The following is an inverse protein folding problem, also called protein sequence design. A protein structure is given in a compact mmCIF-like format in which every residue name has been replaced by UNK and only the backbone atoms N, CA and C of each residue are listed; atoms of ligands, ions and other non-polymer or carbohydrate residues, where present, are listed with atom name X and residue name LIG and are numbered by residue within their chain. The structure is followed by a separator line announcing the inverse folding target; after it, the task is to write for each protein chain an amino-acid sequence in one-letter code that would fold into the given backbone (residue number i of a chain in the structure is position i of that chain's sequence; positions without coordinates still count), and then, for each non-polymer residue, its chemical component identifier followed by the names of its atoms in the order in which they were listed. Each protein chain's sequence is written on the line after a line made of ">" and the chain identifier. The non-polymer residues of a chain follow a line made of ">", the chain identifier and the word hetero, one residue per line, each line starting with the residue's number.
data_IF_140593896622
#
_entry.id   IF_140593896622
#
_cell.length_a   1.000
_cell.length_b   1.000
_cell.length_c   1.000
_cell.angle_alpha   90.00
_cell.angle_beta   90.00
_cell.angle_gamma   90.00
#
_symmetry.space_group_name_H-M   'P 1'
#
loop_
_entity.id
_entity.type
_entity.pdbx_description
1 polymer ?
#
# COMPACT_ATOMS: atom_id res chain seq x y z
N UNK A 1 8.97 18.84 4.38
CA UNK A 1 10.62 18.85 4.26
C UNK A 1 10.91 17.40 4.49
N UNK A 2 10.55 16.32 5.09
CA UNK A 2 11.18 14.86 6.09
C UNK A 2 10.46 13.85 4.90
N UNK A 3 9.80 14.20 4.18
CA UNK A 3 9.05 12.87 3.32
C UNK A 3 9.81 13.64 1.88
N UNK A 4 10.55 14.42 1.51
CA UNK A 4 11.26 15.10 0.11
C UNK A 4 12.15 14.42 0.61
N UNK A 5 13.02 14.32 1.93
CA UNK A 5 14.26 14.12 2.10
C UNK A 5 14.32 12.14 2.24
N UNK A 6 13.42 11.46 2.93
CA UNK A 6 13.38 10.62 2.56
C UNK A 6 13.51 9.98 1.15
N UNK A 7 12.90 10.46 0.32
CA UNK A 7 12.81 9.94 -1.35
C UNK A 7 13.91 10.31 -1.84
N UNK A 8 14.82 11.08 -1.71
CA UNK A 8 16.54 11.86 -1.88
C UNK A 8 17.16 10.52 -1.40
N UNK A 9 17.17 9.83 0.05
CA UNK A 9 17.61 9.04 0.52
C UNK A 9 17.72 7.71 0.11
N UNK A 10 16.60 7.33 -1.02
CA UNK A 10 16.48 6.46 -1.77
C UNK A 10 16.77 4.68 -1.56
N UNK A 11 15.56 4.04 -0.87
CA UNK A 11 15.72 2.82 -0.06
C UNK A 11 16.84 1.72 -0.55
N UNK A 12 17.51 2.27 0.97
CA UNK A 12 18.95 2.10 1.32
C UNK A 12 20.30 1.81 0.00
N UNK A 13 19.82 2.44 -1.31
CA UNK A 13 21.20 2.10 -2.20
C UNK A 13 22.31 3.73 -1.51
N UNK A 14 22.46 4.06 -0.50
CA UNK A 14 23.50 5.00 -0.19
C UNK A 14 24.52 4.12 0.14
N UNK A 15 25.52 3.28 -0.29
CA UNK A 15 26.76 2.76 0.54
C UNK A 15 27.54 3.24 1.10
N UNK A 16 26.89 4.08 1.85
CA UNK A 16 27.55 4.69 3.25
C UNK A 16 26.84 3.99 4.47
N UNK A 17 27.78 4.01 5.44
CA UNK A 17 27.02 3.06 6.70
C UNK A 17 26.54 4.97 7.25
N UNK A 18 26.84 5.73 7.31
CA UNK A 18 26.15 7.25 7.63
C UNK A 18 25.06 7.59 7.00
N UNK A 19 24.84 7.26 5.25
CA UNK A 19 23.21 7.42 5.38
C UNK A 19 22.40 6.50 5.75
N UNK A 20 22.51 5.26 5.52
CA UNK A 20 21.54 3.97 6.16
C UNK A 20 21.40 4.55 7.95
N UNK A 21 22.14 4.93 8.53
CA UNK A 21 21.84 5.65 9.90
C UNK A 21 20.76 6.95 9.80
N UNK A 22 21.44 7.79 9.11
CA UNK A 22 20.54 8.62 8.06
C UNK A 22 18.77 8.49 8.22
N UNK A 23 18.87 7.49 7.20
CA UNK A 23 17.64 6.87 6.89
C UNK A 23 16.68 6.28 8.04
N UNK A 24 17.63 5.64 9.09
CA UNK A 24 16.94 4.83 9.89
C UNK A 24 16.01 6.34 10.92
N UNK A 25 17.14 7.67 11.41
CA UNK A 25 16.30 8.49 12.44
C UNK A 25 15.51 9.52 11.67
N UNK A 26 16.11 9.51 9.94
CA UNK A 26 14.86 10.07 9.34
C UNK A 26 13.22 9.32 9.12
N UNK A 27 13.05 7.82 9.44
CA UNK A 27 12.42 7.29 9.74
C UNK A 27 11.59 7.33 11.02
N UNK A 28 12.36 7.41 11.97
CA UNK A 28 12.35 7.52 13.52
C UNK A 28 11.12 9.04 13.38
N UNK A 29 11.86 10.12 13.16
CA UNK A 29 11.23 11.11 13.07
C UNK A 29 9.85 11.61 12.31
N UNK A 30 9.66 10.93 11.31
CA UNK A 30 8.60 10.77 10.66
C UNK A 30 7.19 9.74 11.10
N UNK A 31 7.75 8.58 11.60
CA UNK A 31 7.04 7.81 12.14
C UNK A 31 6.41 8.90 13.32
N UNK A 32 7.20 9.75 14.38
CA UNK A 32 6.87 10.55 15.41
C UNK A 32 6.00 11.50 14.26
N UNK A 33 6.30 12.05 13.64
CA UNK A 33 5.52 13.44 13.46
C UNK A 33 4.32 12.45 12.96
N UNK A 34 3.99 11.46 12.11
CA UNK A 34 3.15 11.08 11.69
C UNK A 34 1.79 10.74 12.89
N UNK A 35 2.56 9.82 13.74
CA UNK A 35 1.73 9.58 15.31
C UNK A 35 1.16 11.23 15.54
N UNK A 36 1.66 12.20 16.12
CA UNK A 36 1.68 13.43 15.95
C UNK A 36 0.16 13.97 15.14
N UNK A 37 0.62 13.91 14.07
CA UNK A 37 -0.32 14.05 13.04
C UNK A 37 -1.54 13.83 13.24
N UNK A 38 -1.80 12.18 12.98
CA UNK A 38 -2.99 11.39 13.45
C UNK A 38 -3.57 11.48 14.96
N UNK A 39 -3.18 11.61 15.93
CA UNK A 39 -3.29 12.32 17.02
C UNK A 39 -4.28 13.35 16.79
N UNK A 40 -3.68 14.60 16.57
CA UNK A 40 -4.39 15.88 16.43
C UNK A 40 -5.97 15.74 15.80
N UNK A 41 -5.58 14.79 14.46
CA UNK A 41 -7.11 14.18 13.67
C UNK A 41 -7.80 13.79 14.06
N UNK A 42 -7.63 12.84 15.21
CA UNK A 42 -8.45 12.25 15.72
C UNK A 42 -9.21 13.22 17.29
N UNK A 43 -8.12 13.97 17.80
CA UNK A 43 -8.78 14.98 18.57
C UNK A 43 -9.93 15.90 17.96
N UNK A 44 -9.91 16.65 16.61
CA UNK A 44 -10.36 17.66 15.90
C UNK A 44 -11.97 16.44 15.53
N UNK A 45 -11.81 15.47 15.44
CA UNK A 45 -12.87 13.98 15.36
C UNK A 45 -13.92 14.38 16.75
N UNK A 46 -13.03 14.17 17.34
CA UNK A 46 -14.20 14.21 18.84
C UNK A 46 -14.18 15.67 19.22
N UNK A 47 -13.70 16.22 18.94
CA UNK A 47 -13.88 18.56 19.25
C UNK A 47 -15.43 18.07 18.17
N UNK A 48 -15.57 18.15 17.57
CA UNK A 48 -16.53 18.23 16.09
C UNK A 48 -17.74 17.12 16.71
N UNK A 49 -17.65 15.89 17.38
CA UNK A 49 -18.25 15.01 17.47
C UNK A 49 -18.92 15.64 18.96
N UNK A 50 -18.61 16.22 19.58
CA UNK A 50 -18.77 16.89 21.10
C UNK A 50 -19.44 18.29 20.94
N UNK A 51 -19.31 18.86 20.28
CA UNK A 51 -19.63 19.90 19.58
C UNK A 51 -21.17 19.83 19.19
N UNK A 52 -20.95 18.64 17.93
CA UNK A 52 -22.38 18.09 17.53
C UNK A 52 -23.33 17.02 18.42
N UNK A 53 -22.99 16.95 19.52
CA UNK A 53 -23.54 15.73 20.37
C UNK A 53 -23.79 14.19 19.64
N UNK A 54 -22.83 13.99 18.76
CA UNK A 54 -22.91 12.76 17.73
C UNK A 54 -21.77 11.69 17.95
N UNK A 55 -21.59 11.56 19.31
CA UNK A 55 -20.03 10.84 19.12
C UNK A 55 -20.07 9.31 18.93
N UNK A 56 -21.37 8.54 18.39
CA UNK A 56 -21.70 7.38 18.25
C UNK A 56 -20.57 7.16 16.36
N UNK A 57 -21.19 8.67 15.82
CA UNK A 57 -20.76 8.64 14.29
C UNK A 57 -19.25 9.05 14.43
N UNK A 58 -18.53 9.90 15.35
CA UNK A 58 -17.36 10.01 15.66
C UNK A 58 -16.63 8.76 15.92
N UNK A 59 -16.71 7.54 16.68
CA UNK A 59 -16.83 6.32 17.66
C UNK A 59 -16.32 5.37 15.95
N UNK A 60 -17.62 5.34 14.94
CA UNK A 60 -17.64 4.83 13.71
C UNK A 60 -16.13 5.14 12.70
N UNK A 61 -16.42 6.24 12.54
CA UNK A 61 -15.54 7.59 11.64
C UNK A 61 -13.93 6.42 12.08
N UNK A 62 -13.52 6.89 13.79
CA UNK A 62 -12.48 6.52 14.58
C UNK A 62 -12.15 4.89 14.13
N UNK A 63 -13.02 3.73 13.78
CA UNK A 63 -12.70 2.56 14.04
C UNK A 63 -12.96 2.36 12.32
N UNK A 64 -13.65 3.02 11.01
CA UNK A 64 -13.59 2.95 9.66
C UNK A 64 -12.33 3.41 9.29
N UNK A 65 -11.47 4.11 9.71
CA UNK A 65 -10.17 4.37 9.57
C UNK A 65 -8.65 3.68 9.97
N UNK A 66 -8.99 2.45 10.71
CA UNK A 66 -8.33 1.41 11.36
C UNK A 66 -8.41 -0.23 10.36
N UNK A 67 -9.43 -0.24 9.51
CA UNK A 67 -9.72 -1.51 9.34
C UNK A 67 -8.66 -1.77 8.22
N UNK A 68 -7.68 -2.57 8.35
CA UNK A 68 -6.76 -3.00 7.25
C UNK A 68 -7.32 -3.95 6.26
N UNK A 69 -7.79 -3.98 5.05
CA UNK A 69 -8.06 -4.91 4.55
C UNK A 69 -6.73 -5.94 4.40
N UNK A 70 -7.56 -7.44 4.90
CA UNK A 70 -6.64 -8.17 5.05
C UNK A 70 -7.35 -9.81 4.16
N UNK A 71 -8.29 -9.49 3.67
CA UNK A 71 -8.70 -10.24 2.81
C UNK A 71 -8.44 -10.52 1.45
N UNK A 72 -7.24 -11.63 1.32
CA UNK A 72 -6.05 -12.46 0.46
C UNK A 72 -6.87 -13.07 0.15
N UNK A 73 -7.29 -14.02 -1.19
CA UNK A 73 -7.67 -15.21 -1.40
C UNK A 73 -6.62 -16.34 -1.67
N UNK A 74 -6.82 -17.09 -0.53
CA UNK A 74 -5.80 -18.36 -0.43
C UNK A 74 -6.25 -19.37 -1.77
N UNK A 75 -5.09 -20.28 -2.12
CA UNK A 75 -5.36 -21.68 -2.97
C UNK A 75 -6.71 -22.44 -2.90
N UNK A 76 -6.95 -22.84 -1.86
CA UNK A 76 -8.49 -23.39 -1.85
C UNK A 76 -9.06 -22.82 -1.68
N UNK A 77 -9.47 -21.59 -2.13
CA UNK A 77 -10.98 -20.50 -2.50
C UNK A 77 -11.38 -20.02 -1.43
N UNK A 78 -10.72 -19.78 0.20
CA UNK A 78 -10.57 -19.05 1.28
C UNK A 78 -10.03 -18.13 0.96
N UNK A 79 -11.04 -17.02 2.21
CA UNK A 79 -10.36 -16.14 2.24
C UNK A 79 -9.11 -15.63 3.60
N UNK A 80 -8.09 -15.15 3.80
CA UNK A 80 -7.73 -14.53 4.60
C UNK A 80 -8.58 -13.57 5.86
N UNK A 81 -8.78 -13.98 6.85
CA UNK A 81 -9.23 -12.97 8.07
C UNK A 81 -8.85 -11.81 8.84
N UNK A 82 -7.34 -12.63 9.07
CA UNK A 82 -6.12 -11.85 9.69
C UNK A 82 -4.88 -11.61 8.91
N UNK A 83 -4.36 -10.03 9.54
CA UNK A 83 -3.12 -9.87 9.04
C UNK A 83 -1.71 -11.16 9.29
N UNK A 84 -2.38 -12.15 9.94
CA UNK A 84 -0.77 -13.12 10.19
C UNK A 84 -1.49 -13.96 9.32
N UNK A 85 -2.48 -14.41 8.73
CA UNK A 85 -2.54 -15.60 8.05
C UNK A 85 -2.20 -14.52 6.42
N UNK A 86 -2.70 -13.31 5.97
CA UNK A 86 -2.28 -12.88 4.82
C UNK A 86 -0.53 -12.18 5.00
N UNK A 87 0.20 -12.65 5.83
CA UNK A 87 1.61 -12.64 5.87
C UNK A 87 2.08 -13.67 5.59
N UNK A 88 1.59 -14.56 6.38
CA UNK A 88 1.70 -16.26 6.25
C UNK A 88 1.92 -16.76 4.61
N UNK A 89 0.79 -16.20 3.93
CA UNK A 89 0.10 -16.39 2.66
C UNK A 89 1.02 -15.70 1.79
N UNK A 90 1.44 -14.42 1.56
CA UNK A 90 2.56 -14.07 1.29
C UNK A 90 3.83 -14.02 1.02
N UNK A 91 4.60 -14.43 2.54
CA UNK A 91 5.74 -15.55 2.80
C UNK A 91 6.04 -16.80 2.24
N UNK A 92 4.54 -18.03 1.88
CA UNK A 92 4.77 -18.35 1.45
C UNK A 92 4.68 -18.80 -0.09
N UNK A 93 4.43 -17.94 -0.50
CA UNK A 93 4.27 -17.30 -1.90
C UNK A 93 5.25 -16.98 -2.72
N UNK A 94 6.26 -15.99 -1.73
CA UNK A 94 7.60 -15.93 -2.01
C UNK A 94 8.54 -16.77 -2.00
N UNK A 95 8.61 -17.86 -1.31
CA UNK A 95 9.08 -19.18 -0.55
C UNK A 95 9.24 -19.86 -2.10
N UNK A 96 7.70 -20.45 -2.11
CA UNK A 96 7.59 -21.27 -3.61
C UNK A 96 8.07 -20.73 -4.46
N UNK A 97 7.84 -19.51 -4.94
CA UNK A 97 8.52 -18.35 -5.92
C UNK A 97 10.34 -18.94 -5.96
N UNK A 98 10.93 -18.28 -5.17
CA UNK A 98 12.48 -18.33 -4.99
C UNK A 98 12.65 -19.96 -5.22
N UNK A 99 11.98 -20.88 -4.57
CA UNK A 99 12.27 -21.66 -4.78
C UNK A 99 11.89 -22.83 -6.18
N UNK A 100 11.15 -22.58 -6.73
CA UNK A 100 11.04 -22.53 -8.38
C UNK A 100 11.92 -22.41 -9.21
N UNK A 101 12.66 -21.05 -9.00
CA UNK A 101 13.52 -20.28 -9.58
C UNK A 101 14.81 -21.39 -9.62
N UNK A 102 15.02 -21.90 -7.93
CA UNK A 102 16.05 -22.59 -8.05
C UNK A 102 16.23 -23.85 -8.41
N UNK A 103 15.36 -24.32 -8.61
CA UNK A 103 14.81 -25.74 -9.12
C UNK A 103 15.32 -25.95 -10.65
N UNK A 104 14.73 -24.67 -11.20
CA UNK A 104 14.74 -24.51 -12.47
C UNK A 104 16.09 -24.46 -13.21
N UNK A 105 16.87 -23.70 -12.02
CA UNK A 105 18.66 -23.59 -12.37
C UNK A 105 18.94 -24.67 -12.16
N UNK A 106 18.80 -26.24 -10.72
CA UNK A 106 19.45 -26.49 -10.62
C UNK A 106 19.12 -27.53 -12.08
N UNK A 107 18.24 -27.59 -12.27
CA UNK A 107 17.45 -29.17 -13.06
C UNK A 107 18.17 -28.73 -14.87
N UNK A 108 18.25 -27.12 -15.09
CA UNK A 108 18.85 -26.65 -16.13
C UNK A 108 20.51 -27.18 -16.43
N UNK A 109 21.61 -27.15 -15.21
CA UNK A 109 22.04 -27.67 -14.80
C UNK A 109 22.45 -29.25 -14.89
N UNK A 110 22.14 -29.71 -14.78
CA UNK A 110 21.77 -31.05 -13.84
C UNK A 110 21.71 -31.78 -15.96
N UNK A 111 21.08 -31.29 -16.80
CA UNK A 111 20.57 -31.58 -17.69
C UNK A 111 21.24 -31.27 -18.88
N UNK A 112 22.41 -30.05 -18.52
CA UNK A 112 22.73 -29.34 -19.49
C UNK A 112 22.19 -28.40 -20.42
N UNK A 113 20.87 -28.00 -19.62
CA UNK A 113 20.04 -27.05 -21.12
C UNK A 113 20.44 -25.80 -20.58
N UNK A 114 20.06 -24.86 -21.71
CA UNK A 114 20.46 -23.62 -21.30
C UNK A 114 19.03 -22.52 -20.59
N UNK A 115 19.74 -22.03 -19.49
CA UNK A 115 18.29 -21.23 -18.99
C UNK A 115 18.50 -19.96 -19.28
N UNK A 116 17.57 -19.34 -19.60
CA UNK A 116 17.42 -17.46 -19.66
C UNK A 116 16.67 -16.89 -18.75
N UNK A 117 16.66 -15.90 -18.30
CA UNK A 117 16.00 -15.47 -17.12
C UNK A 117 15.57 -14.07 -17.54
N UNK A 118 14.52 -13.25 -17.34
CA UNK A 118 14.42 -12.16 -17.49
C UNK A 118 13.80 -11.97 -16.25
N UNK A 119 14.76 -10.67 -15.10
CA UNK A 119 14.06 -10.03 -14.01
C UNK A 119 13.44 -8.64 -14.51
N UNK A 120 12.09 -8.72 -14.43
CA UNK A 120 11.20 -7.16 -14.36
C UNK A 120 10.89 -6.89 -12.93
N UNK A 121 11.37 -4.95 -13.08
CA UNK A 121 10.69 -4.60 -11.80
C UNK A 121 10.01 -3.99 -11.65
N UNK A 122 8.59 -3.67 -11.37
CA UNK A 122 7.95 -2.30 -11.63
C UNK A 122 8.41 -1.53 -10.41
N UNK A 123 8.39 -0.36 -11.37
CA UNK A 123 9.12 1.16 -10.15
C UNK A 123 7.95 1.52 -10.52
N UNK A 124 7.16 2.02 -8.84
CA UNK A 124 6.09 2.36 -8.87
C UNK A 124 4.64 1.47 -9.12
N UNK A 125 4.90 0.30 -9.10
CA UNK A 125 4.14 -0.52 -9.52
C UNK A 125 2.32 -0.12 -9.28
N UNK A 126 2.01 0.40 -8.08
CA UNK A 126 0.87 0.75 -7.52
C UNK A 126 0.38 2.25 -8.11
N UNK A 127 1.50 3.42 -7.99
CA UNK A 127 1.32 4.89 -8.70
C UNK A 127 0.90 4.59 -10.48
N UNK A 128 1.65 3.32 -11.16
CA UNK A 128 1.72 3.61 -12.70
C UNK A 128 0.08 3.04 -12.97
N UNK A 129 -1.04 2.59 -11.79
CA UNK A 129 -2.39 1.26 -12.37
C UNK A 129 -3.06 2.88 -13.23
N UNK A 130 -3.44 2.09 -14.84
CA UNK A 130 -4.61 2.82 -14.65
C UNK A 130 -6.01 2.32 -14.07
N UNK A 131 -6.77 3.68 -13.95
CA UNK A 131 -8.09 2.98 -13.04
C UNK A 131 -8.98 2.18 -14.51
N UNK A 132 -9.01 2.35 -15.81
CA UNK A 132 -9.21 1.57 -16.59
C UNK A 132 -8.58 -0.29 -16.49
N UNK A 133 -7.52 -0.46 -15.93
CA UNK A 133 -7.01 -1.61 -15.98
C UNK A 133 -7.60 -2.43 -14.03
N UNK A 134 -8.03 -1.25 -13.03
CA UNK A 134 -8.92 -1.67 -12.38
C UNK A 134 -10.33 -2.24 -12.35
N UNK A 135 -10.82 -1.66 -13.08
CA UNK A 135 -12.63 -2.13 -13.51
C UNK A 135 -12.34 -3.42 -14.54
N UNK A 136 -11.73 -3.42 -15.39
CA UNK A 136 -11.64 -4.44 -16.23
C UNK A 136 -11.12 -5.65 -15.48
N UNK A 137 -9.96 -5.80 -14.66
CA UNK A 137 -9.92 -6.41 -13.35
C UNK A 137 -10.94 -7.02 -13.07
N UNK A 138 -11.74 -6.09 -12.28
CA UNK A 138 -12.97 -6.60 -10.86
C UNK A 138 -14.16 -7.43 -12.14
N UNK A 139 -14.32 -6.81 -13.46
CA UNK A 139 -15.03 -7.07 -14.13
C UNK A 139 -14.40 -8.62 -15.08
N UNK A 140 -13.18 -9.20 -14.97
CA UNK A 140 -12.81 -10.07 -15.79
C UNK A 140 -12.65 -11.36 -14.25
N UNK A 141 -12.26 -10.81 -13.06
CA UNK A 141 -12.77 -11.91 -12.00
C UNK A 141 -14.64 -11.70 -11.31
N UNK A 142 -14.93 -11.46 -11.97
CA UNK A 142 -17.03 -11.74 -11.97
C UNK A 142 -17.50 -10.77 -10.67
N UNK A 143 -16.87 -9.48 -10.43
CA UNK A 143 -17.56 -8.54 -9.30
C UNK A 143 -18.73 -8.42 -10.27
N UNK A 144 -20.06 -7.81 -9.41
CA UNK A 144 -20.91 -7.73 -9.83
C UNK A 144 -20.74 -5.44 -10.40
N UNK A 145 -21.01 -5.83 -11.76
CA UNK A 145 -21.26 -3.96 -11.91
C UNK A 145 -21.52 -2.87 -11.40
N UNK A 146 -22.83 -3.29 -10.29
CA UNK A 146 -23.07 -2.07 -9.40
C UNK A 146 -22.11 -1.95 -8.46
N UNK A 147 -21.17 -2.63 -8.01
CA UNK A 147 -19.79 -2.60 -7.15
C UNK A 147 -18.50 -1.83 -7.79
N UNK A 148 -18.93 -2.26 -8.86
CA UNK A 148 -17.42 -1.61 -9.65
C UNK A 148 -17.74 -0.45 -10.23
N UNK A 149 -19.39 0.41 -10.56
CA UNK A 149 -19.71 1.76 -10.63
C UNK A 149 -19.58 2.36 -9.12
N UNK A 150 -19.72 1.51 -8.11
CA UNK A 150 -19.15 2.50 -6.96
C UNK A 150 -17.99 2.48 -6.82
N UNK A 151 -17.15 1.80 -7.27
CA UNK A 151 -15.50 1.90 -7.20
C UNK A 151 -15.28 2.77 -8.58
N UNK A 152 -15.51 3.19 -9.58
CA UNK A 152 -15.95 3.99 -10.45
C UNK A 152 -15.84 5.71 -10.06
N UNK A 153 -16.37 5.55 -9.16
CA UNK A 153 -17.29 6.88 -8.44
C UNK A 153 -16.63 7.20 -7.47
N UNK A 154 -15.78 6.80 -6.86
CA UNK A 154 -14.84 6.52 -5.51
C UNK A 154 -13.44 7.32 -6.28
N UNK A 155 -12.97 6.77 -7.37
CA UNK A 155 -11.81 7.13 -8.41
C UNK A 155 -11.89 8.50 -8.77
N UNK A 156 -13.39 8.58 -9.53
CA UNK A 156 -13.54 9.74 -10.12
C UNK A 156 -13.58 10.92 -8.77
N UNK A 157 -13.94 10.70 -7.49
CA UNK A 157 -13.73 11.95 -6.68
C UNK A 157 -12.37 12.07 -5.81
N UNK A 158 -11.79 11.22 -6.23
CA UNK A 158 -9.93 11.03 -5.55
C UNK A 158 -9.89 12.12 -5.83
N UNK A 159 -9.36 13.05 -4.99
CA UNK A 159 -8.43 14.09 -5.03
C UNK A 159 -6.99 14.07 -3.33
N UNK A 160 -5.81 14.38 -3.68
CA UNK A 160 -4.69 13.57 -2.66
C UNK A 160 -4.66 15.51 -2.35
N UNK A 161 -4.95 16.02 -0.80
CA UNK A 161 -4.59 17.00 0.00
C UNK A 161 -2.73 17.32 0.17
N UNK A 162 -1.78 17.64 -0.57
CA UNK A 162 -0.57 18.31 -0.52
C UNK A 162 -0.51 19.43 0.84
N UNK A 163 -0.33 19.23 1.68
CA UNK A 163 -0.21 20.17 2.86
C UNK A 163 1.43 20.64 2.96
N UNK A 164 1.77 22.12 2.76
CA UNK A 164 3.54 22.63 3.02
C UNK A 164 3.17 23.68 3.64
N UNK A 165 3.65 23.65 4.69
CA UNK A 165 4.32 24.72 5.52
C UNK A 165 3.29 25.80 6.15
N UNK A 166 2.04 26.16 5.52
CA UNK A 166 0.71 26.80 5.83
C UNK A 166 -0.59 26.53 4.54
N UNK A 167 -0.23 25.39 3.48
CA UNK A 167 -1.33 25.73 2.17
C UNK A 167 -1.31 24.23 2.29
N UNK A 168 -2.82 24.24 1.98
CA UNK A 168 -3.18 23.09 0.98
C UNK A 168 -3.32 22.95 -0.28
N UNK A 169 -3.08 22.51 -1.46
CA UNK A 169 -2.72 22.33 -2.90
C UNK A 169 -3.69 20.88 -2.57
N UNK A 170 -4.84 21.05 -3.52
CA UNK A 170 -5.56 19.47 -3.65
C UNK A 170 -5.22 19.57 -5.25
N UNK A 171 -4.88 18.04 -5.31
CA UNK A 171 -4.70 17.68 -6.75
C UNK A 171 -5.56 16.82 -7.21
N UNK A 172 -5.72 16.25 -8.21
CA UNK A 172 -6.86 15.46 -8.88
C UNK A 172 -5.64 14.14 -8.65
N UNK A 173 -6.32 12.93 -8.20
CA UNK A 173 -5.90 11.98 -9.14
C UNK A 173 -6.00 10.83 -9.96
N UNK A 174 -5.31 11.21 -11.65
CA UNK A 174 -5.46 10.68 -12.20
C UNK A 174 -5.13 9.08 -12.48
N UNK A 175 -4.18 8.45 -12.12
CA UNK A 175 -3.73 7.09 -11.83
C UNK A 175 -3.09 6.42 -10.26
N UNK A 176 -3.29 5.27 -10.04
CA UNK A 176 -2.42 4.75 -9.16
C UNK A 176 -3.42 3.96 -8.27
N UNK A 177 -3.50 3.53 -7.21
CA UNK A 177 -3.87 3.03 -6.20
C UNK A 177 -3.34 3.89 -4.32
#
# INVERSE_FOLDING_TARGET
>A
MLFHRRRQLHFGLANTPHAAIQYAELNKTLRKALAADLHAHHLRILEQAVAANHLRRARSELATSRTKVVHLLQRDGQHTMTTAEAATLVHTFYNDLYRSVNMAVKKCREYNLRLSMLFANFQKAFDMIEFRAIWNSLAHYGVDSSIIEVVKKLYASSSSTISFTSSEVTIDVQRGI
#
